data_IF_871074756900
#
_entry.id   IF_871074756900
#
_cell.length_a   1.000
_cell.length_b   1.000
_cell.length_c   1.000
_cell.angle_alpha   90.00
_cell.angle_beta   90.00
_cell.angle_gamma   90.00
#
_symmetry.space_group_name_H-M   'P 1'
#
loop_
_entity.id
_entity.type
_entity.pdbx_description
1 polymer ?
#
# COMPACT_ATOMS: atom_id res chain seq x y z
N UNK A 1 -7.29 28.77 -0.22
CA UNK A 1 -6.95 28.26 -1.66
C UNK A 1 -5.52 27.32 -1.50
N UNK A 2 -5.43 26.27 -2.71
CA UNK A 2 -4.50 25.28 -2.80
C UNK A 2 -4.80 24.07 -3.60
N UNK A 3 -4.12 23.50 -3.84
CA UNK A 3 -4.24 21.78 -4.94
C UNK A 3 -4.67 21.16 -3.43
N UNK A 4 -5.82 20.05 -4.02
CA UNK A 4 -6.10 19.18 -3.47
C UNK A 4 -5.52 17.62 -4.10
N UNK A 5 -5.04 16.68 -3.34
CA UNK A 5 -4.91 15.56 -3.90
C UNK A 5 -5.52 14.57 -3.13
N UNK A 6 -6.29 13.61 -4.44
CA UNK A 6 -6.76 12.63 -3.30
C UNK A 6 -7.59 11.75 -4.51
N UNK A 7 -7.89 10.47 -4.34
CA UNK A 7 -8.40 9.10 -4.61
C UNK A 7 -9.45 8.73 -4.33
N UNK A 8 -10.35 7.84 -5.10
CA UNK A 8 -11.14 7.28 -4.91
C UNK A 8 -11.07 5.85 -4.02
N UNK A 9 -11.74 5.22 -3.32
CA UNK A 9 -11.80 3.92 -2.75
C UNK A 9 -13.33 3.28 -2.72
N UNK A 10 -13.06 2.00 -2.52
CA UNK A 10 -14.69 1.50 -2.51
C UNK A 10 -14.64 0.99 -1.14
N UNK A 11 -13.89 1.30 0.63
CA UNK A 11 -13.75 1.54 1.37
C UNK A 11 -12.44 1.28 1.98
N UNK A 12 -11.70 -0.14 2.10
CA UNK A 12 -10.22 0.06 2.58
C UNK A 12 -9.28 0.49 1.06
N UNK A 13 -7.57 0.94 0.97
CA UNK A 13 -7.21 1.29 0.19
C UNK A 13 -6.89 -0.01 -0.87
N UNK A 14 -6.98 -0.98 -0.44
CA UNK A 14 -6.85 -2.20 -1.68
C UNK A 14 -7.86 -1.84 -2.66
N UNK A 15 -8.82 -1.18 -2.89
CA UNK A 15 -10.36 -0.80 -3.52
C UNK A 15 -9.50 0.40 -4.51
N UNK A 16 -8.89 1.07 -4.54
CA UNK A 16 -8.27 2.16 -5.12
C UNK A 16 -8.93 2.23 -6.35
N UNK A 17 -9.27 3.25 -6.92
CA UNK A 17 -9.15 3.40 -8.35
C UNK A 17 -8.00 3.44 -9.33
N UNK A 18 -8.31 2.40 -10.31
CA UNK A 18 -6.69 2.65 -11.36
C UNK A 18 -7.21 3.16 -12.58
N UNK A 19 -6.34 3.25 -13.72
CA UNK A 19 -6.07 3.53 -14.59
C UNK A 19 -7.58 2.51 -15.36
N UNK A 20 -7.61 2.62 -17.17
CA UNK A 20 -8.49 2.23 -17.82
C UNK A 20 -8.55 0.33 -17.67
N UNK A 21 -6.78 -0.14 -17.79
CA UNK A 21 -6.88 -1.62 -17.35
C UNK A 21 -6.70 -2.24 -16.21
N UNK A 22 -6.99 -1.49 -15.06
CA UNK A 22 -7.36 -1.92 -13.88
C UNK A 22 -5.81 -1.45 -12.60
N UNK A 23 -4.54 -0.92 -13.76
CA UNK A 23 -3.70 -0.46 -13.04
C UNK A 23 -3.44 0.45 -12.51
N UNK A 24 -2.50 1.08 -11.45
CA UNK A 24 -2.01 2.29 -10.40
C UNK A 24 -2.24 3.16 -11.25
N UNK A 25 -2.85 4.10 -10.84
CA UNK A 25 -3.35 5.51 -11.34
C UNK A 25 -2.47 6.73 -10.47
N UNK A 26 -2.13 7.66 -10.91
CA UNK A 26 -1.51 8.72 -9.62
C UNK A 26 -2.70 9.25 -9.13
N UNK A 27 -2.33 9.97 -8.24
CA UNK A 27 -3.34 10.61 -7.21
C UNK A 27 -4.31 11.92 -8.18
N UNK A 28 -5.46 12.22 -7.99
CA UNK A 28 -6.20 13.58 -8.71
C UNK A 28 -6.03 14.35 -8.39
N UNK A 29 -5.79 15.66 -9.55
CA UNK A 29 -5.45 16.78 -8.43
C UNK A 29 -6.39 18.27 -9.03
N UNK A 30 -7.23 18.65 -7.81
CA UNK A 30 -8.06 20.05 -8.31
C UNK A 30 -7.35 21.30 -7.71
N UNK A 31 -7.65 21.82 -8.13
CA UNK A 31 -7.37 23.51 -7.58
C UNK A 31 -8.86 23.84 -6.66
N UNK A 32 -8.63 24.28 -5.56
CA UNK A 32 -9.68 24.71 -5.07
C UNK A 32 -9.24 26.33 -4.24
N UNK A 33 -10.24 27.12 -5.23
CA UNK A 33 -10.03 28.67 -5.26
C UNK A 33 -10.66 29.35 -3.84
N UNK A 34 -11.39 28.37 -3.09
CA UNK A 34 -11.88 29.03 -1.79
C UNK A 34 -13.91 29.18 -2.25
N UNK A 35 -14.23 28.70 -3.50
CA UNK A 35 -15.59 28.72 -3.52
C UNK A 35 -16.43 27.39 -3.20
N UNK A 36 -17.39 27.15 -3.23
CA UNK A 36 -18.30 26.12 -3.76
C UNK A 36 -18.28 25.62 -4.97
N UNK A 37 -17.71 24.26 -5.28
CA UNK A 37 -17.51 23.73 -6.75
C UNK A 37 -17.96 22.13 -6.64
N UNK A 38 -18.60 22.10 -7.79
CA UNK A 38 -18.94 20.78 -8.17
C UNK A 38 -18.45 20.14 -9.34
N UNK A 39 -17.26 19.01 -9.10
CA UNK A 39 -16.56 18.13 -9.99
C UNK A 39 -17.07 17.20 -10.65
N UNK A 40 -17.24 16.94 -12.02
CA UNK A 40 -17.63 15.73 -12.44
C UNK A 40 -16.63 14.60 -12.58
N UNK A 41 -16.44 13.73 -12.10
CA UNK A 41 -15.58 12.59 -12.40
C UNK A 41 -15.85 11.03 -12.44
N UNK A 42 -15.57 10.61 -13.02
CA UNK A 42 -15.66 9.35 -13.95
C UNK A 42 -14.53 8.26 -13.93
N UNK A 43 -14.64 7.27 -12.49
CA UNK A 43 -14.25 6.26 -12.39
C UNK A 43 -13.75 5.48 -13.72
N UNK A 44 -12.80 5.09 -13.97
CA UNK A 44 -11.98 4.44 -15.30
C UNK A 44 -12.57 2.77 -14.74
N UNK A 45 -11.47 2.76 -13.72
CA UNK A 45 -11.49 0.96 -13.04
C UNK A 45 -11.10 0.94 -11.89
N UNK A 46 -10.75 -0.30 -11.30
CA UNK A 46 -10.17 -0.53 -10.30
C UNK A 46 -8.78 -1.15 -9.86
N UNK A 47 -8.20 -0.86 -9.24
CA UNK A 47 -7.05 -1.72 -8.93
C UNK A 47 -7.06 -3.29 -8.51
N UNK A 48 -7.84 -3.49 -7.65
CA UNK A 48 -8.49 -4.81 -6.89
C UNK A 48 -9.74 -5.57 -8.08
N UNK A 49 -9.07 -5.20 -9.22
CA UNK A 49 -9.48 -6.64 -10.56
C UNK A 49 -8.59 -7.34 -10.54
N UNK A 50 -9.60 -8.72 -11.67
CA UNK A 50 -8.63 -10.00 -11.18
C UNK A 50 -7.30 -10.01 -12.03
N UNK A 51 -7.17 -8.86 -12.55
CA UNK A 51 -5.68 -8.74 -13.63
C UNK A 51 -4.49 -8.30 -12.43
N UNK A 52 -4.79 -7.81 -11.03
CA UNK A 52 -3.88 -7.22 -10.01
C UNK A 52 -3.72 -8.58 -8.97
N UNK A 53 -4.40 -9.73 -9.20
CA UNK A 53 -3.88 -10.28 -8.42
C UNK A 53 -2.91 -11.31 -7.79
N UNK A 54 -1.43 -10.91 -8.38
CA UNK A 54 -0.17 -11.06 -8.70
C UNK A 54 0.74 -10.53 -7.23
N UNK A 55 1.24 -11.10 -6.24
CA UNK A 55 1.64 -10.57 -5.28
C UNK A 55 2.88 -10.44 -6.02
N UNK A 56 3.49 -9.11 -5.64
CA UNK A 56 4.99 -8.61 -6.06
C UNK A 56 6.30 -8.89 -4.93
N UNK A 57 5.63 -9.45 -3.59
CA UNK A 57 6.38 -10.33 -2.80
C UNK A 57 7.97 -10.89 -3.70
N UNK A 58 8.80 -10.06 -2.93
CA UNK A 58 9.95 -11.20 -3.18
C UNK A 58 9.86 -12.67 -2.20
N UNK A 59 10.41 -13.94 -2.69
CA UNK A 59 10.28 -14.94 -2.04
C UNK A 59 10.39 -14.49 -0.58
N UNK A 60 11.78 -14.33 -0.19
CA UNK A 60 12.51 -14.19 1.05
C UNK A 60 11.71 -12.78 2.02
N UNK A 61 10.71 -12.52 1.54
CA UNK A 61 9.55 -11.61 2.75
C UNK A 61 9.03 -12.39 3.35
N UNK A 62 8.62 -12.51 4.46
CA UNK A 62 7.91 -13.30 5.40
C UNK A 62 7.14 -12.66 6.20
N UNK A 63 6.02 -13.38 6.27
CA UNK A 63 5.06 -12.55 6.98
C UNK A 63 5.17 -12.93 8.67
N UNK A 64 5.85 -12.28 10.08
CA UNK A 64 6.04 -12.64 11.56
C UNK A 64 5.19 -12.87 12.03
N UNK A 65 4.09 -12.00 12.05
CA UNK A 65 2.84 -12.24 12.75
C UNK A 65 1.89 -10.59 11.97
N UNK A 66 0.47 -11.87 12.15
CA UNK A 66 -0.96 -11.20 11.15
C UNK A 66 -1.19 -10.44 12.46
N UNK A 67 -1.06 -10.23 13.81
CA UNK A 67 -1.58 -9.57 14.89
C UNK A 67 -0.83 -9.40 16.14
N UNK A 68 0.45 -8.51 15.57
CA UNK A 68 1.71 -8.48 16.48
C UNK A 68 1.11 -7.10 17.66
N UNK A 69 0.88 -7.52 18.68
CA UNK A 69 0.34 -6.59 19.86
C UNK A 69 1.37 -5.36 19.77
N UNK A 70 0.78 -4.24 19.98
CA UNK A 70 1.97 -2.84 20.41
C UNK A 70 0.63 -2.12 21.64
N UNK A 71 1.12 -2.83 22.97
CA UNK A 71 -0.29 -2.25 24.04
C UNK A 71 0.13 -0.88 24.33
N UNK A 72 1.29 0.09 23.91
CA UNK A 72 1.59 1.43 24.41
C UNK A 72 0.26 1.85 23.35
N UNK A 73 0.09 1.57 22.36
CA UNK A 73 -0.68 2.06 21.13
C UNK A 73 -2.28 1.23 21.26
N UNK A 74 -2.45 0.41 22.15
CA UNK A 74 -3.37 -0.19 22.03
C UNK A 74 -4.11 -0.93 20.90
N UNK A 75 -3.89 -1.18 19.86
CA UNK A 75 -3.63 -2.11 18.66
C UNK A 75 -2.68 -2.85 18.17
N UNK A 76 -3.36 -3.79 17.25
CA UNK A 76 -2.67 -5.25 16.89
C UNK A 76 -2.40 -4.58 15.18
N UNK A 77 -0.70 -4.80 14.79
CA UNK A 77 -0.11 -5.13 13.84
C UNK A 77 0.07 -6.16 12.77
N UNK A 78 -0.15 -6.12 11.41
CA UNK A 78 0.72 -6.77 10.75
C UNK A 78 1.97 -6.93 10.53
N UNK A 79 3.50 -7.82 10.43
CA UNK A 79 4.63 -7.63 10.57
C UNK A 79 5.07 -7.72 9.66
N UNK A 80 5.92 -7.48 8.66
CA UNK A 80 6.48 -8.51 7.38
C UNK A 80 8.23 -8.14 7.98
N UNK A 81 9.33 -9.30 7.63
CA UNK A 81 10.01 -9.22 7.13
C UNK A 81 10.96 -9.24 6.16
N UNK A 82 12.01 -9.04 5.52
CA UNK A 82 12.72 -8.91 4.13
C UNK A 82 14.09 -9.62 4.97
N UNK A 83 14.42 -11.03 4.72
CA UNK A 83 15.54 -11.86 4.82
C UNK A 83 16.74 -11.47 3.78
N UNK A 84 17.95 -11.71 4.07
CA UNK A 84 19.02 -11.50 2.58
C UNK A 84 18.85 -12.99 2.34
N UNK A 85 19.47 -13.02 0.69
CA UNK A 85 19.29 -14.24 0.38
C UNK A 85 20.20 -15.75 0.97
N UNK A 86 21.02 -15.10 1.64
CA UNK A 86 21.99 -15.95 2.25
C UNK A 86 21.62 -16.14 3.57
N UNK A 87 20.92 -15.96 3.86
CA UNK A 87 20.56 -15.69 5.77
C UNK A 87 20.32 -17.23 6.60
N UNK A 88 19.69 -17.93 5.68
CA UNK A 88 19.58 -19.62 5.88
C UNK A 88 21.03 -20.24 6.31
N UNK A 89 21.85 -19.63 5.33
CA UNK A 89 23.16 -20.59 5.05
C UNK A 89 24.51 -19.48 5.70
N UNK A 90 24.08 -18.87 6.37
CA UNK A 90 25.15 -17.90 7.03
C UNK A 90 25.25 -17.44 8.61
N UNK A 91 26.43 -17.55 9.04
CA UNK A 91 26.29 -17.07 10.92
C UNK A 91 26.31 -15.50 10.48
N UNK A 92 26.64 -14.26 9.77
CA UNK A 92 26.58 -13.55 9.96
C UNK A 92 25.62 -12.70 10.19
N UNK A 93 25.60 -11.20 11.00
CA UNK A 93 25.19 -10.58 11.60
C UNK A 93 24.62 -9.53 11.07
N UNK A 94 23.32 -9.59 10.04
CA UNK A 94 22.94 -8.05 9.45
C UNK A 94 22.56 -6.99 10.52
N UNK A 95 22.25 -5.54 9.97
CA UNK A 95 21.86 -4.63 10.65
C UNK A 95 19.85 -4.53 10.11
N UNK A 96 19.53 -4.24 10.91
CA UNK A 96 18.31 -4.09 10.97
C UNK A 96 17.50 -2.34 10.35
N UNK A 97 17.05 -2.84 9.69
CA UNK A 97 16.05 -1.37 9.14
C UNK A 97 14.92 -1.28 9.34
N UNK A 98 14.23 -0.71 10.27
CA UNK A 98 12.33 -0.80 10.32
C UNK A 98 12.07 0.72 9.63
N UNK A 99 10.96 -0.17 9.10
CA UNK A 99 10.36 0.61 7.73
C UNK A 99 8.78 0.92 8.25
N UNK A 100 8.22 1.41 7.84
CA UNK A 100 6.52 1.76 8.22
C UNK A 100 6.41 1.51 6.65
N UNK A 101 4.69 1.10 6.57
CA UNK A 101 3.82 0.99 4.90
C UNK A 101 4.33 0.00 4.53
N UNK A 102 4.65 -1.05 5.12
CA UNK A 102 4.95 -2.52 4.49
C UNK A 102 4.51 -2.84 3.53
N UNK A 103 3.05 -3.31 3.62
CA UNK A 103 2.38 -3.48 2.05
C UNK A 103 2.56 -2.04 0.88
N UNK A 104 3.18 -1.24 0.69
CA UNK A 104 3.28 -0.54 -0.20
C UNK A 104 4.82 -0.54 -0.38
N UNK A 105 5.78 -1.15 0.51
CA UNK A 105 7.11 -1.99 0.37
C UNK A 105 7.07 -3.22 -0.30
N UNK A 106 6.60 -3.98 0.16
CA UNK A 106 7.08 -5.34 0.02
C UNK A 106 6.18 -5.82 -1.49
N UNK A 107 5.04 -5.65 -1.42
CA UNK A 107 3.93 -6.22 -2.21
C UNK A 107 2.26 -5.65 -2.42
N UNK A 108 2.22 -5.43 -3.80
CA UNK A 108 1.32 -4.49 -4.07
C UNK A 108 -0.03 -5.19 -4.21
N UNK A 109 -0.20 -6.13 -3.68
CA UNK A 109 -1.37 -7.13 -3.69
C UNK A 109 -1.80 -6.99 -1.83
N UNK A 110 -0.97 -6.51 -1.06
CA UNK A 110 -1.22 -6.66 0.31
C UNK A 110 -2.33 -5.11 0.30
#
# INVERSE_FOLDING_TARGET
IGQLEFKFTRGPWWTVEGDAEGRYRPNRSLFYDGLPQTVELRIDSWEDTEQYGQSTAAPNVHLISNAFRIPQLDRLRRIWIYLPPDYDHSSERYPVLYMHDAQNLFDRQT
#
